data_IF_064262073221
#
_entry.id   IF_064262073221
#
_cell.length_a   1.000
_cell.length_b   1.000
_cell.length_c   1.000
_cell.angle_alpha   90.00
_cell.angle_beta   90.00
_cell.angle_gamma   90.00
#
_symmetry.space_group_name_H-M   'P 1'
#
loop_
_entity.id
_entity.type
_entity.pdbx_description
1 polymer ?
#
# COMPACT_ATOMS: atom_id res chain seq x y z
N UNK A 1 21.04 15.50 -0.41
CA UNK A 1 19.87 15.50 -0.42
C UNK A 1 18.89 15.11 1.17
N UNK A 2 17.72 15.82 1.24
CA UNK A 2 17.17 15.49 2.71
C UNK A 2 16.56 13.93 2.52
N UNK A 3 17.01 13.18 3.39
CA UNK A 3 15.97 11.95 3.37
C UNK A 3 14.65 12.23 3.40
N UNK A 4 13.98 11.48 2.38
CA UNK A 4 12.62 11.56 1.93
C UNK A 4 11.54 11.25 3.00
N UNK A 5 10.95 12.18 3.13
CA UNK A 5 9.13 12.17 3.83
C UNK A 5 8.47 10.99 3.23
N UNK A 6 7.77 10.31 3.82
CA UNK A 6 7.20 9.03 3.05
C UNK A 6 6.62 7.89 4.17
N UNK A 7 5.77 6.97 3.84
CA UNK A 7 6.30 5.72 4.14
C UNK A 7 5.42 5.74 5.54
N UNK A 8 3.74 5.96 5.76
CA UNK A 8 2.83 6.35 6.79
C UNK A 8 2.52 5.57 7.46
N UNK A 9 2.32 4.51 6.27
CA UNK A 9 1.67 2.89 7.10
C UNK A 9 2.41 1.94 6.11
N UNK A 10 3.04 0.55 7.38
CA UNK A 10 3.20 -0.14 6.20
C UNK A 10 2.70 -1.50 6.72
N UNK A 11 2.05 -2.15 5.68
CA UNK A 11 1.49 -3.15 6.05
C UNK A 11 1.99 -4.49 5.28
N UNK A 12 2.20 -5.76 5.99
CA UNK A 12 3.12 -6.93 5.36
C UNK A 12 2.43 -8.40 5.85
N UNK A 13 2.05 -9.43 4.68
CA UNK A 13 1.34 -10.73 5.13
C UNK A 13 2.28 -11.09 6.58
N UNK A 14 1.62 -11.71 7.53
CA UNK A 14 2.89 -12.23 8.26
C UNK A 14 2.47 -13.95 7.89
N UNK A 15 3.37 -14.90 8.17
CA UNK A 15 3.31 -16.20 8.33
C UNK A 15 4.01 -16.75 9.83
N UNK A 16 3.63 -17.39 10.60
CA UNK A 16 3.84 -17.28 12.13
C UNK A 16 5.03 -17.87 12.09
N UNK A 17 5.46 -18.61 11.70
CA UNK A 17 6.87 -19.56 11.98
C UNK A 17 7.97 -19.53 10.83
N UNK A 18 7.72 -18.31 9.69
CA UNK A 18 8.28 -18.54 8.81
C UNK A 18 8.99 -16.86 8.64
N UNK A 19 10.26 -16.61 8.21
CA UNK A 19 10.82 -15.55 7.84
C UNK A 19 9.84 -14.88 5.93
N UNK A 20 9.95 -13.96 5.78
CA UNK A 20 9.36 -13.12 4.64
C UNK A 20 10.49 -13.43 4.12
N UNK A 21 10.89 -14.36 2.82
CA UNK A 21 11.59 -13.69 2.00
C UNK A 21 11.08 -13.96 0.47
N UNK A 22 11.34 -12.35 -0.31
CA UNK A 22 10.89 -12.22 -1.65
C UNK A 22 11.46 -12.68 -2.53
N UNK A 23 10.68 -13.46 -3.60
CA UNK A 23 11.57 -14.49 -4.93
C UNK A 23 11.80 -13.32 -6.01
N UNK A 24 12.98 -12.52 -5.76
CA UNK A 24 13.42 -11.49 -6.58
C UNK A 24 12.79 -11.90 -8.35
N UNK A 25 13.25 -13.28 -8.76
CA UNK A 25 12.44 -13.76 -10.31
C UNK A 25 11.08 -13.48 -10.54
N UNK A 26 10.20 -12.84 -9.27
CA UNK A 26 8.72 -12.96 -9.44
C UNK A 26 8.61 -11.67 -8.75
N UNK A 27 9.92 -10.86 -8.67
CA UNK A 27 8.57 -9.02 -8.53
C UNK A 27 8.95 -8.67 -9.69
N UNK A 28 7.43 -8.15 -10.06
CA UNK A 28 7.43 -6.87 -11.35
C UNK A 28 7.15 -5.80 -10.60
N UNK A 29 7.74 -4.58 -11.09
CA UNK A 29 7.18 -3.50 -10.57
C UNK A 29 7.19 -2.41 -12.27
N UNK A 30 5.59 -2.00 -12.48
CA UNK A 30 5.60 -0.95 -13.50
C UNK A 30 4.68 0.03 -12.97
N UNK A 31 5.06 1.57 -13.70
CA UNK A 31 4.00 2.54 -13.47
C UNK A 31 2.38 2.03 -12.94
N UNK A 32 2.40 2.37 -11.64
CA UNK A 32 0.93 2.10 -11.23
C UNK A 32 0.87 0.68 -10.95
N UNK A 33 1.84 -0.29 -10.82
CA UNK A 33 1.57 -1.76 -10.86
C UNK A 33 2.58 -1.98 -9.69
N UNK A 34 2.81 -2.86 -8.93
CA UNK A 34 4.03 -3.66 -8.04
C UNK A 34 3.61 -4.94 -7.66
N UNK A 35 4.33 -6.41 -7.84
CA UNK A 35 3.64 -7.88 -7.76
C UNK A 35 4.76 -8.20 -6.85
N UNK A 36 5.02 -8.86 -6.52
CA UNK A 36 6.26 -10.07 -5.33
C UNK A 36 5.56 -11.36 -5.14
N UNK A 37 6.29 -12.25 -5.35
CA UNK A 37 6.19 -13.53 -4.27
C UNK A 37 7.18 -13.53 -3.30
N UNK A 38 6.29 -14.32 -2.38
CA UNK A 38 7.47 -15.02 -1.01
C UNK A 38 7.38 -16.46 -1.15
N UNK A 39 8.94 -16.50 -0.46
CA UNK A 39 9.51 -18.05 -0.61
C UNK A 39 8.10 -18.82 -0.38
N UNK A 40 7.85 -18.80 0.86
CA UNK A 40 6.67 -19.41 1.32
C UNK A 40 5.09 -19.87 0.78
N UNK A 41 5.46 -18.79 -0.62
CA UNK A 41 3.98 -19.46 -1.27
C UNK A 41 2.87 -18.00 -1.59
N UNK A 42 3.02 -17.31 -0.55
CA UNK A 42 2.15 -15.43 -0.23
C UNK A 42 2.37 -15.15 -1.74
N UNK A 43 1.21 -14.33 -2.08
CA UNK A 43 1.59 -13.55 -3.34
C UNK A 43 1.24 -12.36 -2.94
N UNK A 44 1.63 -10.92 -3.25
CA UNK A 44 1.32 -9.80 -3.05
C UNK A 44 0.99 -8.94 -4.28
N UNK A 45 -0.41 -8.26 -4.70
CA UNK A 45 -0.10 -7.50 -5.58
C UNK A 45 -0.87 -5.93 -5.17
N UNK A 46 -0.19 -4.90 -5.63
CA UNK A 46 -0.41 -3.58 -5.24
C UNK A 46 -0.46 -2.74 -6.52
N UNK A 47 -1.61 -1.86 -6.37
CA UNK A 47 -1.76 -0.67 -7.32
C UNK A 47 -2.55 0.50 -6.42
N UNK A 48 -2.18 1.82 -7.06
CA UNK A 48 -3.01 2.80 -6.07
C UNK A 48 -3.78 3.97 -7.14
N UNK A 49 -4.19 4.62 -6.15
CA UNK A 49 -5.22 5.70 -7.37
C UNK A 49 -4.22 6.82 -6.64
N UNK A 50 -5.08 8.37 -6.73
CA UNK A 50 -4.36 9.64 -6.48
C UNK A 50 -3.87 9.80 -5.03
N UNK A 51 -5.47 8.95 -4.23
CA UNK A 51 -5.65 9.21 -2.86
C UNK A 51 -6.12 7.90 -2.01
N UNK A 52 -5.49 6.95 -2.50
CA UNK A 52 -5.90 5.26 -1.98
C UNK A 52 -5.16 4.51 -2.88
N UNK A 53 -4.41 3.81 -1.81
CA UNK A 53 -3.74 2.35 -1.78
C UNK A 53 -4.76 1.10 -2.33
N UNK A 54 -4.51 -0.26 -3.16
CA UNK A 54 -5.19 -1.12 -3.00
C UNK A 54 -4.35 -2.03 -3.05
N UNK A 55 -4.36 -2.83 -2.18
CA UNK A 55 -3.53 -4.20 -2.01
C UNK A 55 -3.54 -5.16 -2.20
N UNK A 56 -3.36 -6.13 -2.44
CA UNK A 56 -4.09 -7.74 -2.60
C UNK A 56 -3.00 -8.75 -2.08
N UNK A 57 -3.65 -9.56 -0.65
CA UNK A 57 -2.89 -10.84 -0.67
C UNK A 57 -3.19 -12.12 -0.93
N UNK A 58 -2.53 -13.18 -1.57
CA UNK A 58 -3.23 -14.19 -1.90
C UNK A 58 -1.96 -15.30 -0.90
N UNK A 59 -2.81 -16.12 0.19
CA UNK A 59 -2.35 -16.96 1.08
C UNK A 59 -2.22 -18.65 0.06
N UNK A 60 -1.70 -19.50 0.64
CA UNK A 60 -1.79 -20.77 0.34
C UNK A 60 -2.24 -21.19 1.41
N UNK A 61 -2.51 -22.55 1.10
CA UNK A 61 -3.40 -23.28 1.80
C UNK A 61 -3.16 -23.72 3.45
N UNK A 62 -2.06 -23.76 3.12
CA UNK A 62 -0.86 -23.90 4.59
C UNK A 62 -0.74 -22.97 5.64
N UNK A 63 -1.04 -21.65 5.23
CA UNK A 63 -0.96 -20.30 6.14
C UNK A 63 -2.06 -19.83 6.31
N UNK A 64 -2.68 -19.58 7.28
CA UNK A 64 -3.59 -18.65 7.58
C UNK A 64 -3.48 -17.33 7.59
N UNK A 65 -4.58 -16.68 6.68
CA UNK A 65 -4.27 -15.27 6.46
C UNK A 65 -4.42 -13.97 7.29
N UNK A 66 -2.97 -13.47 7.41
CA UNK A 66 -2.68 -12.47 8.38
C UNK A 66 -2.00 -11.34 8.16
N UNK A 67 -2.27 -9.75 8.22
CA UNK A 67 -1.38 -8.82 8.04
C UNK A 67 -0.80 -8.29 9.21
N UNK A 68 0.22 -7.88 9.31
CA UNK A 68 0.72 -7.34 10.18
C UNK A 68 0.52 -5.27 9.67
N UNK A 69 0.42 -4.68 10.31
CA UNK A 69 0.45 -3.64 10.14
C UNK A 69 0.76 -2.24 10.87
N UNK A 70 1.53 -1.29 10.69
CA UNK A 70 2.38 -0.41 11.55
C UNK A 70 1.67 0.89 11.10
N UNK A 71 1.31 1.43 12.05
CA UNK A 71 0.56 2.71 11.63
C UNK A 71 1.14 4.03 11.72
N UNK A 72 2.56 4.15 12.19
CA UNK A 72 3.70 5.26 12.22
C UNK A 72 4.88 4.71 11.51
N UNK A 73 4.85 4.06 10.33
CA UNK A 73 6.35 3.62 9.90
C UNK A 73 6.54 4.73 8.65
N UNK A 74 7.35 5.61 9.72
CA UNK A 74 7.86 6.97 8.78
C UNK A 74 9.08 6.61 8.50
N UNK A 75 10.09 7.02 7.62
CA UNK A 75 11.39 7.60 7.64
C UNK A 75 11.76 8.37 8.42
N UNK A 76 11.11 9.16 9.28
CA UNK A 76 12.10 10.62 10.01
C UNK A 76 11.71 9.68 11.82
N UNK A 77 12.27 10.14 12.66
CA UNK A 77 12.41 10.04 13.85
C UNK A 77 10.43 10.19 14.64
N UNK A 78 10.61 9.41 15.24
CA UNK A 78 9.59 9.47 16.20
C UNK A 78 7.64 10.14 15.34
N UNK A 79 7.19 9.68 14.51
CA UNK A 79 5.66 9.64 14.59
C UNK A 79 5.04 8.82 15.55
N UNK A 80 3.92 9.48 15.66
CA UNK A 80 2.46 9.35 16.64
C UNK A 80 1.53 8.82 15.76
N UNK A 81 0.70 7.79 16.43
CA UNK A 81 -0.55 7.37 15.42
C UNK A 81 -1.16 7.39 16.52
N UNK A 82 -2.82 7.43 15.85
CA UNK A 82 -3.52 7.00 16.87
C UNK A 82 -4.74 6.53 16.02
N UNK A 83 -5.48 5.48 16.13
CA UNK A 83 -6.57 4.32 15.21
C UNK A 83 -7.18 3.38 15.75
N UNK A 84 -8.43 3.20 15.34
CA UNK A 84 -10.01 3.36 16.08
C UNK A 84 -10.37 1.61 15.13
N UNK A 85 -10.89 0.61 15.56
CA UNK A 85 -11.58 -0.10 14.58
C UNK A 85 -13.12 0.65 14.25
N UNK A 86 -13.20 0.55 13.40
CA UNK A 86 -14.65 1.40 13.37
C UNK A 86 -15.90 0.24 12.69
N UNK A 87 -15.80 -0.96 12.13
CA UNK A 87 -16.41 -1.75 11.52
C UNK A 87 -15.38 -3.40 11.94
N UNK A 88 -16.12 -3.76 11.45
CA UNK A 88 -14.70 -5.83 11.54
C UNK A 88 -14.45 -5.39 9.97
N UNK A 89 -14.54 -4.67 9.31
CA UNK A 89 -13.54 -4.38 8.26
C UNK A 89 -12.85 -3.21 7.66
N UNK A 90 -13.06 -2.26 8.59
CA UNK A 90 -12.68 -0.83 8.65
C UNK A 90 -11.99 -0.53 9.94
N UNK A 91 -10.82 0.00 10.01
CA UNK A 91 -9.66 0.65 10.58
C UNK A 91 -9.75 2.21 10.42
N UNK A 92 -9.75 3.18 10.85
CA UNK A 92 -9.38 4.78 10.85
C UNK A 92 -8.57 5.26 11.58
N UNK A 93 -7.68 6.28 11.49
CA UNK A 93 -6.88 6.87 11.96
C UNK A 93 -6.43 8.26 11.38
N UNK A 94 -4.90 8.89 12.17
CA UNK A 94 -4.20 9.35 11.09
C UNK A 94 -2.69 9.13 12.04
N UNK A 95 -1.35 9.48 11.60
CA UNK A 95 -0.45 9.17 11.97
C UNK A 95 0.59 11.00 11.85
N UNK A 96 0.55 11.26 12.69
CA UNK A 96 1.85 12.36 12.54
C UNK A 96 3.34 12.45 12.85
N UNK A 97 4.01 13.13 11.90
CA UNK A 97 4.97 12.87 11.41
C UNK A 97 5.78 14.18 11.36
N UNK A 98 7.44 14.17 11.32
CA UNK A 98 7.81 15.32 11.03
C UNK A 98 7.89 15.21 9.11
N UNK A 99 7.97 16.61 8.57
CA UNK A 99 8.45 16.85 7.43
C UNK A 99 9.36 16.41 7.16
N UNK A 100 9.72 16.25 5.42
CA UNK A 100 11.41 15.89 4.72
C UNK A 100 11.94 17.26 5.49
N UNK A 101 13.00 17.13 5.70
CA UNK A 101 14.10 18.08 6.52
C UNK A 101 13.73 17.90 7.83
N UNK A 102 13.60 18.10 8.81
CA UNK A 102 12.49 18.37 9.79
C UNK A 102 12.14 19.71 9.93
N UNK A 103 11.82 20.26 9.08
CA UNK A 103 11.07 21.61 9.21
C UNK A 103 9.77 21.62 9.35
N UNK A 104 8.79 21.56 10.41
CA UNK A 104 7.56 21.14 10.11
C UNK A 104 7.26 19.82 10.56
N UNK A 105 5.51 19.80 10.81
CA UNK A 105 4.97 18.08 11.40
C UNK A 105 3.96 18.30 10.11
N UNK A 106 3.55 17.42 9.94
CA UNK A 106 2.18 16.85 8.99
C UNK A 106 1.29 15.87 10.16
N UNK A 107 -0.04 15.92 9.60
CA UNK A 107 -1.26 14.59 9.92
C UNK A 107 -1.56 14.28 8.63
N UNK A 108 -1.34 13.02 8.61
CA UNK A 108 -2.35 12.32 7.17
C UNK A 108 -3.15 10.86 7.81
N UNK A 109 -4.37 11.51 7.90
CA UNK A 109 -5.65 10.70 8.20
C UNK A 109 -6.15 9.44 7.25
N UNK A 110 -6.03 8.80 7.64
CA UNK A 110 -6.05 6.99 6.78
C UNK A 110 -7.94 6.27 7.23
N UNK A 111 -8.11 5.49 6.30
CA UNK A 111 -9.17 4.84 6.30
C UNK A 111 -8.63 3.38 5.41
N UNK A 112 -8.47 1.96 6.78
CA UNK A 112 -7.91 1.15 6.13
C UNK A 112 -9.10 0.04 6.02
N UNK A 113 -9.72 -0.17 4.88
CA UNK A 113 -10.78 -1.07 4.67
C UNK A 113 -10.70 -2.55 3.81
N UNK A 114 -10.96 -3.53 4.45
CA UNK A 114 -11.15 -4.90 4.39
C UNK A 114 -12.02 -5.71 3.56
N UNK A 115 -11.94 -6.62 2.22
CA UNK A 115 -13.10 -7.05 1.48
C UNK A 115 -13.45 -8.15 2.65
N UNK A 116 -12.59 -8.75 3.85
CA UNK A 116 -12.73 -9.92 5.03
C UNK A 116 -13.04 -9.13 5.67
N UNK A 117 -13.97 -9.65 6.98
CA UNK A 117 -13.89 -9.25 8.53
C UNK A 117 -12.64 -9.80 9.47
N UNK A 118 -11.97 -9.06 9.81
CA UNK A 118 -10.41 -9.28 10.88
C UNK A 118 -10.71 -9.17 12.53
N UNK A 119 -9.81 -9.83 13.14
CA UNK A 119 -9.98 -9.50 14.61
C UNK A 119 -8.54 -8.71 14.23
N UNK A 120 -8.25 -7.84 15.23
CA UNK A 120 -7.39 -6.68 15.93
C UNK A 120 -6.51 -7.21 17.03
N UNK A 121 -5.62 -7.38 16.70
CA UNK A 121 -4.76 -7.95 18.16
C UNK A 121 -3.32 -6.93 17.83
N UNK A 122 -3.57 -5.96 18.87
CA UNK A 122 -2.83 -4.72 19.41
C UNK A 122 -1.35 -5.58 19.54
N UNK A 123 -0.54 -5.14 18.94
CA UNK A 123 0.87 -5.62 19.47
C UNK A 123 1.82 -4.79 20.15
N UNK A 124 1.97 -3.31 19.45
CA UNK A 124 2.51 -2.24 20.54
C UNK A 124 1.58 -1.06 20.37
N UNK A 125 2.23 -0.04 20.58
CA UNK A 125 1.45 0.89 20.36
C UNK A 125 0.81 1.14 19.18
N UNK A 126 1.89 1.32 18.15
CA UNK A 126 1.76 1.90 16.78
C UNK A 126 1.34 0.79 15.54
N UNK A 127 1.60 -0.81 16.12
CA UNK A 127 1.39 -1.86 15.32
C UNK A 127 0.29 -2.90 16.04
N UNK A 128 -0.52 -3.49 15.08
CA UNK A 128 -1.33 -4.51 15.00
C UNK A 128 -0.97 -5.65 14.64
N UNK A 129 -1.88 -6.69 15.00
CA UNK A 129 -1.91 -7.85 13.40
C UNK A 129 -3.58 -8.52 13.00
N UNK A 130 -3.73 -8.55 11.91
CA UNK A 130 -4.99 -8.45 11.30
C UNK A 130 -5.05 -10.12 11.07
N UNK A 131 -6.01 -10.57 11.61
CA UNK A 131 -6.11 -11.99 11.70
C UNK A 131 -7.68 -12.35 10.70
N UNK A 132 -8.03 -13.26 9.94
CA UNK A 132 -8.61 -13.51 8.91
C UNK A 132 -9.45 -14.89 9.37
N UNK A 133 -10.60 -15.14 9.03
CA UNK A 133 -11.10 -16.38 8.94
C UNK A 133 -10.17 -17.14 8.15
N UNK A 134 -10.48 -18.77 9.27
CA UNK A 134 -9.69 -19.57 8.66
C UNK A 134 -9.94 -20.00 7.13
N UNK A 135 -10.69 -20.02 6.65
CA UNK A 135 -11.28 -20.38 5.30
C UNK A 135 -10.80 -18.93 4.57
N UNK A 136 -10.37 -18.04 4.70
CA UNK A 136 -9.42 -16.81 3.93
C UNK A 136 -8.87 -17.60 3.60
N UNK A 137 -8.49 -17.27 1.93
CA UNK A 137 -7.29 -17.63 1.22
C UNK A 137 -6.89 -16.32 0.21
N UNK A 138 -7.62 -15.23 0.40
CA UNK A 138 -7.34 -13.78 -0.49
C UNK A 138 -7.70 -13.02 0.56
N UNK A 139 -7.00 -11.48 0.38
CA UNK A 139 -7.41 -10.85 1.21
C UNK A 139 -7.11 -9.40 0.28
N UNK A 140 -8.20 -8.37 0.23
CA UNK A 140 -7.70 -6.88 -0.58
C UNK A 140 -8.39 -5.92 0.24
N UNK A 141 -7.02 -5.31 0.69
CA UNK A 141 -7.31 -3.70 1.25
C UNK A 141 -7.19 -2.46 0.66
N UNK A 142 -7.93 -1.91 1.35
CA UNK A 142 -7.80 -0.42 0.43
C UNK A 142 -7.89 0.64 1.60
N UNK A 143 -6.50 1.50 1.15
CA UNK A 143 -6.70 2.78 1.87
C UNK A 143 -6.20 3.92 1.51
N UNK A 144 -7.69 4.47 1.95
CA UNK A 144 -7.97 5.90 1.60
C UNK A 144 -6.49 6.70 2.35
N UNK A 145 -6.51 8.04 2.16
CA UNK A 145 -5.63 9.02 2.63
C UNK A 145 -6.34 10.48 2.53
N UNK A 146 -6.29 10.89 3.46
CA UNK A 146 -6.09 12.39 3.44
C UNK A 146 -5.31 13.20 4.31
N UNK A 147 -5.11 14.70 3.75
CA UNK A 147 -4.45 15.40 4.70
C UNK A 147 -5.14 16.09 5.76
N UNK A 148 -7.01 15.84 5.56
CA UNK A 148 -8.24 16.57 6.09
C UNK A 148 -8.57 15.93 7.27
N UNK A 149 -9.25 14.64 7.13
CA UNK A 149 -9.56 13.70 8.34
C UNK A 149 -10.14 12.49 7.27
N UNK A 150 -10.20 11.72 8.66
CA UNK A 150 -10.31 10.04 8.13
C UNK A 150 -11.84 10.10 7.70
N UNK A 151 -12.69 11.23 7.78
CA UNK A 151 -13.95 10.28 6.88
C UNK A 151 -13.73 10.93 5.33
N UNK A 152 -12.66 12.17 5.42
CA UNK A 152 -12.71 12.22 3.81
C UNK A 152 -11.44 10.81 2.76
N UNK A 153 -10.71 10.57 3.91
CA UNK A 153 -10.12 9.31 3.61
C UNK A 153 -10.66 7.83 3.52
N UNK A 154 -11.84 8.19 3.94
CA UNK A 154 -12.93 6.85 3.57
C UNK A 154 -13.64 7.26 2.38
N UNK A 155 -14.06 8.55 2.24
CA UNK A 155 -14.76 8.72 0.74
C UNK A 155 -13.70 8.32 -0.56
N UNK A 156 -12.19 8.65 0.15
CA UNK A 156 -11.72 7.92 -1.27
C UNK A 156 -11.49 6.49 -1.27
N UNK A 157 -12.13 5.62 -0.59
CA UNK A 157 -12.21 4.38 -0.79
C UNK A 157 -13.48 3.74 -1.38
N UNK A 158 -14.84 4.60 -0.90
CA UNK A 158 -16.14 4.47 -1.37
C UNK A 158 -16.25 5.41 -2.85
N UNK A 159 -15.53 6.13 -3.20
CA UNK A 159 -15.25 6.61 -4.48
C UNK A 159 -14.78 5.32 -5.23
N UNK A 160 -14.03 4.43 -5.11
CA UNK A 160 -13.77 3.12 -5.94
C UNK A 160 -14.69 2.14 -5.37
N UNK A 161 -15.25 1.79 -4.76
CA UNK A 161 -15.90 0.82 -4.39
C UNK A 161 -16.28 -0.23 -5.19
N UNK A 162 -16.57 0.37 -6.61
CA UNK A 162 -17.64 -0.56 -7.41
C UNK A 162 -16.53 -1.15 -8.18
N UNK A 163 -15.63 -0.84 -8.31
CA UNK A 163 -13.97 -1.41 -8.85
C UNK A 163 -13.45 -2.66 -8.40
N UNK A 164 -13.47 -3.34 -9.08
CA UNK A 164 -12.63 -3.99 -8.82
C UNK A 164 -11.17 -4.11 -8.93
N UNK A 165 -10.11 -4.89 -8.25
CA UNK A 165 -8.47 -4.44 -8.53
C UNK A 165 -8.15 -4.52 -9.75
N UNK A 166 -8.49 -5.14 -10.85
CA UNK A 166 -7.95 -5.65 -11.62
C UNK A 166 -8.54 -4.75 -13.16
N UNK A 167 -9.55 -3.34 -12.36
CA UNK A 167 -10.33 -2.14 -13.16
C UNK A 167 -9.58 -1.29 -12.65
N UNK A 168 -9.07 -1.22 -11.16
CA UNK A 168 -7.99 -0.35 -10.87
C UNK A 168 -6.79 -0.37 -11.09
N UNK A 169 -6.16 -1.36 -11.82
CA UNK A 169 -4.70 -1.99 -12.19
C UNK A 169 -5.01 -1.29 -13.67
N UNK A 170 -5.94 -1.67 -13.99
CA UNK A 170 -5.65 -0.99 -15.54
C UNK A 170 -6.18 0.54 -15.73
N UNK A 171 -7.35 1.06 -14.79
CA UNK A 171 -7.37 2.90 -15.21
C UNK A 171 -6.11 3.04 -14.53
N UNK A 172 -5.46 2.90 -13.76
CA UNK A 172 -4.01 3.56 -13.60
C UNK A 172 -2.85 3.06 -14.22
N UNK A 173 -2.49 2.25 -14.74
CA UNK A 173 -1.66 2.07 -15.87
C UNK A 173 -2.41 2.88 -17.13
N UNK A 174 -3.05 3.24 -17.46
CA UNK A 174 -3.77 3.81 -18.31
C UNK A 174 -3.59 5.20 -18.07
N UNK A 175 -3.60 6.02 -16.86
CA UNK A 175 -3.33 7.07 -16.21
C UNK A 175 -1.96 7.60 -16.84
N UNK A 176 -0.96 6.67 -15.96
CA UNK A 176 0.28 6.25 -16.31
C UNK A 176 0.67 6.50 -17.54
N UNK A 177 0.38 5.86 -18.66
CA UNK A 177 0.59 5.66 -20.12
C UNK A 177 0.30 6.66 -20.48
N UNK A 178 -0.37 7.43 -20.24
CA UNK A 178 -1.35 9.23 -20.79
C UNK A 178 -0.07 10.20 -20.59
N UNK A 179 0.34 9.86 -19.19
CA UNK A 179 1.47 10.90 -18.54
C UNK A 179 2.67 11.14 -19.21
N UNK A 180 3.30 9.16 -19.26
CA UNK A 180 4.52 9.38 -20.06
C UNK A 180 4.39 9.25 -21.30
N UNK A 181 3.43 9.11 -22.47
CA UNK A 181 3.31 9.45 -23.44
C UNK A 181 3.01 10.80 -24.20
N UNK A 182 3.75 11.72 -22.64
CA UNK A 182 2.94 13.64 -23.42
C UNK A 182 5.03 13.80 -23.76
N UNK A 183 5.47 12.96 -24.02
CA UNK A 183 7.10 12.67 -24.58
C UNK A 183 7.33 11.31 -25.02
N UNK A 184 7.35 11.35 -26.70
CA UNK A 184 7.87 10.48 -27.51
C UNK A 184 8.42 10.71 -28.30
N UNK A 185 9.57 9.71 -27.52
CA UNK A 185 11.66 9.60 -28.16
C UNK A 185 11.16 8.94 -29.49
N UNK A 186 11.81 9.11 -30.45
CA UNK A 186 12.44 8.61 -31.84
C UNK A 186 13.74 8.08 -31.58
N UNK A 187 14.28 7.12 -32.43
CA UNK A 187 15.74 6.54 -32.45
C UNK A 187 16.24 6.63 -30.68
N UNK A 188 17.83 5.95 -30.91
CA UNK A 188 18.24 5.99 -29.47
C UNK A 188 18.33 4.32 -29.44
N UNK A 189 18.91 4.14 -28.35
CA UNK A 189 19.29 2.47 -27.56
C UNK A 189 17.44 1.97 -27.02
N UNK A 190 17.31 1.22 -27.17
CA UNK A 190 16.41 0.77 -26.11
C UNK A 190 15.88 1.09 -24.78
N UNK A 191 17.74 0.63 -24.07
CA UNK A 191 18.21 0.67 -22.70
C UNK A 191 18.26 2.32 -22.77
N UNK A 192 18.45 3.06 -23.02
CA UNK A 192 18.59 5.03 -23.46
C UNK A 192 16.71 5.62 -22.93
N UNK A 193 15.74 4.36 -23.61
CA UNK A 193 14.29 4.90 -23.55
C UNK A 193 14.26 4.36 -22.28
N UNK A 194 14.46 3.24 -21.86
CA UNK A 194 14.11 2.86 -20.13
C UNK A 194 14.23 3.36 -19.48
N UNK A 195 15.96 3.94 -19.43
CA UNK A 195 16.68 5.02 -18.67
C UNK A 195 15.36 5.99 -18.20
N UNK A 196 14.94 6.65 -19.10
CA UNK A 196 14.63 8.48 -19.75
C UNK A 196 12.96 7.96 -19.12
N UNK A 197 12.13 6.85 -19.34
CA UNK A 197 10.60 6.68 -19.09
C UNK A 197 10.52 6.62 -17.61
N UNK A 198 11.64 5.52 -16.98
CA UNK A 198 11.85 4.95 -15.54
C UNK A 198 12.15 6.60 -14.95
N UNK A 199 13.06 7.66 -15.26
CA UNK A 199 13.50 8.70 -14.80
C UNK A 199 11.92 9.73 -15.17
N UNK A 200 11.62 9.94 -15.63
CA UNK A 200 9.71 10.58 -15.94
C UNK A 200 8.58 9.31 -14.82
N UNK A 201 8.81 8.26 -15.03
CA UNK A 201 7.83 8.18 -13.76
C UNK A 201 8.22 8.19 -12.49
N UNK A 202 9.40 9.23 -11.97
CA UNK A 202 10.19 9.41 -10.93
C UNK A 202 9.77 10.66 -10.51
N UNK A 203 9.11 11.41 -11.38
CA UNK A 203 8.88 12.75 -10.96
C UNK A 203 7.39 13.22 -10.90
#
# INVERSE_FOLDING_TARGET
GCSGGGGNLRIRPVAPSQELHMKKNHEKATPGYYSTAFTNGIKTELTATHAMAVERYKFPRSISAALWVDFASTFEDVATCQYKRVSDTCIEGYVQAKNVCGHGRYKLYFSLNTDQPFQLEEQKETTACLTFGKKVRAVEVRIGLSALSSELAGWECARWEKMDFAELKSQTGNQWEKQLSAIDVKGGKKDDKVILYTSLSRL
#
